data_IF_806942047201
#
_entry.id   IF_806942047201
#
_cell.length_a   1.000
_cell.length_b   1.000
_cell.length_c   1.000
_cell.angle_alpha   90.00
_cell.angle_beta   90.00
_cell.angle_gamma   90.00
#
_symmetry.space_group_name_H-M   'P 1'
#
loop_
_entity.id
_entity.type
_entity.pdbx_description
1 polymer ?
#
# COMPACT_ATOMS: atom_id res chain seq x y z
N UNK A 1 -6.36 -3.03 5.63
CA UNK A 1 -7.34 -2.35 5.78
C UNK A 1 -8.41 -2.42 6.83
N UNK A 2 -9.34 -2.05 7.64
CA UNK A 2 -10.83 -2.04 8.92
C UNK A 2 -11.51 -1.04 8.06
N UNK A 3 -12.17 -1.63 7.07
CA UNK A 3 -13.41 -1.28 6.25
C UNK A 3 -14.17 -2.05 5.93
N UNK A 4 -15.33 -1.43 5.25
CA UNK A 4 -16.91 -1.69 5.08
C UNK A 4 -16.89 -3.11 4.48
N UNK A 5 -15.76 -3.65 3.64
CA UNK A 5 -15.88 -4.87 2.98
C UNK A 5 -15.65 -5.97 4.27
N UNK A 6 -14.96 -5.72 5.44
CA UNK A 6 -14.24 -7.02 6.24
C UNK A 6 -15.91 -7.23 7.01
N UNK A 7 -16.72 -7.63 6.48
CA UNK A 7 -17.80 -8.01 7.27
C UNK A 7 -18.27 -9.50 8.43
N UNK A 8 -16.99 -9.85 8.06
CA UNK A 8 -17.18 -11.81 8.44
C UNK A 8 -17.41 -11.23 10.51
N UNK A 9 -18.34 -11.93 10.82
CA UNK A 9 -18.79 -12.13 12.14
C UNK A 9 -20.07 -10.83 12.94
N UNK A 10 -19.88 -9.85 11.81
CA UNK A 10 -21.32 -8.23 12.26
C UNK A 10 -22.29 -9.18 12.04
N UNK A 11 -23.11 -8.23 12.83
CA UNK A 11 -24.49 -8.79 12.86
C UNK A 11 -25.30 -7.57 12.54
N UNK A 12 -26.86 -7.19 12.58
CA UNK A 12 -27.53 -6.44 11.85
C UNK A 12 -28.15 -6.33 10.32
N UNK A 13 -27.63 -7.42 9.65
CA UNK A 13 -27.91 -7.46 8.20
C UNK A 13 -29.17 -8.18 7.64
N UNK A 14 -29.62 -8.44 8.48
CA UNK A 14 -31.22 -8.83 8.09
C UNK A 14 -30.74 -10.46 7.67
N UNK A 15 -31.69 -10.74 7.25
CA UNK A 15 -31.90 -12.37 6.27
C UNK A 15 -31.03 -12.37 4.82
N UNK A 16 -30.31 -13.50 4.73
CA UNK A 16 -30.04 -13.65 3.27
C UNK A 16 -31.25 -13.84 2.46
N UNK A 17 -31.24 -13.04 1.20
CA UNK A 17 -32.43 -13.35 0.55
C UNK A 17 -31.76 -13.37 -0.62
N UNK A 18 -32.72 -14.31 -1.83
CA UNK A 18 -32.83 -14.98 -3.08
C UNK A 18 -32.56 -13.93 -3.94
N UNK A 19 -31.67 -13.54 -4.97
CA UNK A 19 -31.37 -13.12 -5.95
C UNK A 19 -32.55 -13.05 -7.02
N UNK A 20 -33.11 -12.88 -7.53
CA UNK A 20 -33.94 -13.09 -8.96
C UNK A 20 -32.72 -13.63 -10.12
N UNK A 21 -31.44 -12.76 -10.08
CA UNK A 21 -30.49 -12.88 -11.35
C UNK A 21 -29.88 -14.06 -10.74
N UNK A 22 -30.14 -15.17 -9.56
CA UNK A 22 -29.43 -16.65 -9.01
C UNK A 22 -30.70 -17.37 -9.68
N UNK A 23 -31.65 -17.52 -10.49
CA UNK A 23 -32.20 -18.18 -10.81
C UNK A 23 -32.07 -18.98 -11.95
N UNK A 24 -32.55 -20.06 -12.32
CA UNK A 24 -31.63 -20.51 -13.63
C UNK A 24 -32.51 -20.14 -14.69
N UNK A 25 -31.60 -19.97 -15.66
CA UNK A 25 -31.29 -19.13 -16.93
C UNK A 25 -31.92 -17.59 -16.81
N UNK A 26 -31.93 -17.01 -15.42
CA UNK A 26 -31.76 -15.81 -15.52
C UNK A 26 -30.79 -15.13 -16.05
N UNK A 27 -30.87 -13.71 -16.22
CA UNK A 27 -29.50 -12.61 -16.68
C UNK A 27 -28.90 -12.82 -15.33
N UNK A 28 -27.72 -12.92 -15.19
CA UNK A 28 -26.63 -12.59 -14.31
C UNK A 28 -26.70 -11.03 -14.07
N UNK A 29 -27.55 -10.20 -14.59
CA UNK A 29 -27.87 -8.63 -14.30
C UNK A 29 -28.47 -8.46 -14.33
N UNK A 30 -29.20 -7.56 -13.30
CA UNK A 30 -30.62 -6.48 -13.13
C UNK A 30 -30.95 -5.39 -13.83
N UNK A 31 -29.60 -5.08 -14.61
CA UNK A 31 -29.47 -3.82 -15.84
C UNK A 31 -28.24 -3.91 -16.85
N UNK A 32 -28.71 -3.40 -18.24
CA UNK A 32 -27.43 -3.49 -18.79
C UNK A 32 -26.17 -2.69 -18.66
N UNK A 33 -26.52 -1.30 -17.41
CA UNK A 33 -25.27 -0.99 -17.14
C UNK A 33 -23.80 -1.88 -16.47
N UNK A 34 -24.55 -2.72 -16.24
CA UNK A 34 -23.92 -4.16 -15.14
C UNK A 34 -22.90 -4.57 -16.16
N UNK A 35 -23.68 -4.97 -17.04
CA UNK A 35 -22.56 -5.45 -18.18
C UNK A 35 -22.10 -5.29 -18.49
N UNK A 36 -21.97 -3.54 -18.84
CA UNK A 36 -21.06 -2.97 -19.76
C UNK A 36 -20.31 -2.60 -18.56
N UNK A 37 -20.53 -2.44 -16.77
CA UNK A 37 -19.63 -2.33 -16.00
C UNK A 37 -18.62 -3.64 -15.75
N UNK A 38 -19.12 -4.71 -16.01
CA UNK A 38 -17.84 -5.68 -16.20
C UNK A 38 -17.27 -5.94 -17.22
N UNK A 39 -17.61 -5.40 -18.41
CA UNK A 39 -17.20 -5.55 -19.58
C UNK A 39 -16.01 -4.48 -19.85
N UNK A 40 -16.04 -3.55 -19.07
CA UNK A 40 -15.15 -2.14 -19.02
C UNK A 40 -14.07 -2.28 -17.71
N UNK A 41 -14.60 -3.06 -17.10
CA UNK A 41 -13.58 -3.34 -15.81
C UNK A 41 -12.55 -4.58 -16.56
N UNK A 42 -12.92 -5.38 -17.42
CA UNK A 42 -12.21 -6.41 -17.72
C UNK A 42 -11.29 -5.73 -19.00
N UNK A 43 -11.78 -5.22 -19.58
CA UNK A 43 -11.14 -4.46 -20.72
C UNK A 43 -9.89 -3.68 -20.31
N UNK A 44 -9.80 -2.99 -18.61
CA UNK A 44 -9.64 -2.07 -18.42
C UNK A 44 -8.09 -2.86 -17.57
N UNK A 45 -8.51 -4.25 -16.98
CA UNK A 45 -7.74 -5.11 -16.81
C UNK A 45 -6.35 -5.52 -17.02
N UNK A 46 -6.94 -5.66 -18.60
CA UNK A 46 -5.94 -6.20 -19.51
C UNK A 46 -5.05 -5.25 -19.99
N UNK A 47 -5.28 -3.83 -20.02
CA UNK A 47 -4.39 -3.03 -20.13
C UNK A 47 -3.08 -3.18 -19.14
N UNK A 48 -2.87 -4.33 -18.15
CA UNK A 48 -1.65 -4.41 -17.34
C UNK A 48 -1.24 -3.69 -16.43
N UNK A 49 -2.36 -2.32 -16.38
CA UNK A 49 -1.69 -0.94 -15.48
C UNK A 49 -2.09 -1.28 -14.04
N UNK A 50 -2.71 -2.57 -13.44
CA UNK A 50 -3.02 -2.94 -12.35
C UNK A 50 -3.31 -4.43 -12.28
N UNK A 51 -2.89 -5.02 -11.38
CA UNK A 51 -2.89 -6.75 -11.18
C UNK A 51 -4.67 -6.71 -10.14
N UNK A 52 -5.14 -7.62 -9.72
CA UNK A 52 -6.63 -7.85 -9.38
C UNK A 52 -6.38 -7.70 -7.36
N UNK A 53 -4.89 -7.55 -7.13
CA UNK A 53 -5.40 -7.03 -5.80
C UNK A 53 -5.19 -5.58 -5.34
N UNK A 54 -4.61 -4.65 -6.45
CA UNK A 54 -4.60 -3.29 -6.64
C UNK A 54 -6.33 -2.90 -6.84
N UNK A 55 -7.05 -3.67 -7.99
CA UNK A 55 -8.59 -3.75 -7.86
C UNK A 55 -9.23 -4.04 -6.70
N UNK A 56 -8.95 -4.88 -5.94
CA UNK A 56 -9.93 -5.17 -4.48
C UNK A 56 -9.34 -3.93 -3.60
N UNK A 57 -8.42 -3.28 -3.44
CA UNK A 57 -7.76 -2.48 -2.73
C UNK A 57 -8.58 -1.04 -2.61
N UNK A 58 -8.80 -0.48 -4.39
CA UNK A 58 -9.58 0.41 -5.07
C UNK A 58 -11.24 0.13 -4.26
N UNK A 59 -11.64 -0.78 -4.25
CA UNK A 59 -12.91 -1.32 -4.28
C UNK A 59 -13.18 -1.22 -2.49
N UNK A 60 -11.84 -1.78 -1.75
CA UNK A 60 -12.28 -1.42 -0.30
C UNK A 60 -12.07 -0.22 0.34
N UNK A 61 -11.45 0.62 -0.70
CA UNK A 61 -11.16 1.99 0.28
C UNK A 61 -12.28 3.03 0.05
N UNK A 62 -13.61 2.19 -0.69
CA UNK A 62 -14.54 2.97 -0.85
C UNK A 62 -15.39 3.49 1.10
N UNK A 63 -15.85 4.94 1.04
CA UNK A 63 -16.11 5.54 2.35
C UNK A 63 -17.17 4.05 2.48
N UNK A 64 -17.22 4.10 4.30
CA UNK A 64 -18.02 2.32 4.59
C UNK A 64 -19.58 2.70 4.50
N UNK A 65 -20.37 4.04 4.23
CA UNK A 65 -21.39 4.19 4.33
C UNK A 65 -21.85 4.32 2.36
N UNK A 66 -20.78 4.45 1.60
CA UNK A 66 -21.19 4.20 -0.09
C UNK A 66 -20.77 2.53 0.46
N UNK A 67 -19.68 2.28 0.37
CA UNK A 67 -19.97 0.42 0.46
C UNK A 67 -21.11 -0.31 0.29
N UNK A 68 -21.68 0.33 1.30
CA UNK A 68 -22.85 -0.49 1.75
C UNK A 68 -24.04 -0.59 1.45
N UNK A 69 -24.09 0.79 1.05
CA UNK A 69 -25.21 1.30 -0.39
C UNK A 69 -25.20 1.17 -1.67
N UNK A 70 -23.84 0.84 -1.87
CA UNK A 70 -23.59 0.67 -3.26
C UNK A 70 -24.24 -1.00 -3.78
N UNK A 71 -24.89 -0.97 -5.04
CA UNK A 71 -25.02 -2.38 -5.50
C UNK A 71 -23.53 -3.12 -6.07
N UNK A 72 -23.74 -4.61 -6.29
CA UNK A 72 -22.38 -4.82 -6.73
C UNK A 72 -21.64 -4.56 -7.44
N UNK A 73 -22.27 -4.18 -8.98
CA UNK A 73 -21.44 -3.22 -10.15
C UNK A 73 -21.40 -1.92 -9.68
N UNK A 74 -21.98 -0.97 -9.08
CA UNK A 74 -21.90 0.16 -8.58
C UNK A 74 -20.61 0.38 -7.77
N UNK A 75 -19.98 -0.93 -7.23
CA UNK A 75 -18.95 -0.94 -6.37
C UNK A 75 -17.53 -1.28 -7.16
N UNK A 76 -18.01 -2.20 -7.99
CA UNK A 76 -17.00 -2.07 -9.20
C UNK A 76 -16.81 -0.95 -10.41
N UNK A 77 -17.90 -0.35 -10.44
CA UNK A 77 -17.61 1.05 -11.32
C UNK A 77 -16.83 2.49 -10.16
N UNK A 78 -17.24 2.13 -8.93
CA UNK A 78 -16.71 3.34 -8.34
C UNK A 78 -15.20 3.21 -7.81
N UNK A 79 -14.66 2.07 -8.07
CA UNK A 79 -13.25 1.38 -8.02
C UNK A 79 -12.38 1.13 -9.09
N UNK A 80 -13.10 1.13 -10.42
CA UNK A 80 -12.39 1.33 -11.38
C UNK A 80 -12.51 3.17 -11.73
N UNK A 81 -13.25 4.04 -11.50
CA UNK A 81 -13.16 5.64 -11.53
C UNK A 81 -11.83 5.67 -10.84
N UNK A 82 -11.63 4.89 -9.69
CA UNK A 82 -10.53 5.59 -8.60
C UNK A 82 -9.40 5.14 -9.48
N UNK A 83 -9.35 3.93 -10.01
CA UNK A 83 -7.79 2.98 -10.55
C UNK A 83 -7.70 4.32 -12.35
N UNK A 84 -8.65 4.93 -13.13
CA UNK A 84 -8.46 5.15 -14.12
C UNK A 84 -8.15 6.29 -13.34
N UNK A 85 -8.07 7.61 -12.57
CA UNK A 85 -7.90 8.35 -11.90
C UNK A 85 -6.52 8.50 -11.70
N UNK A 86 -5.95 7.28 -10.79
CA UNK A 86 -4.89 7.16 -10.39
C UNK A 86 -3.46 6.81 -11.06
N UNK A 87 -3.77 5.81 -12.65
CA UNK A 87 -2.98 5.81 -13.36
C UNK A 87 -3.18 6.56 -14.66
N UNK A 88 -3.46 7.58 -14.81
CA UNK A 88 -3.66 9.07 -15.75
C UNK A 88 -4.23 8.25 -16.83
N UNK A 89 -5.19 7.50 -17.15
CA UNK A 89 -6.22 6.75 -18.45
C UNK A 89 -7.29 7.63 -18.27
N UNK A 90 -8.20 8.10 -17.32
CA UNK A 90 -8.77 9.50 -17.27
C UNK A 90 -8.64 10.34 -16.26
N UNK A 91 -9.11 11.71 -16.89
CA UNK A 91 -8.82 12.96 -16.19
C UNK A 91 -10.28 12.77 -14.96
N UNK A 92 -10.19 13.74 -13.84
CA UNK A 92 -11.53 13.88 -13.20
C UNK A 92 -12.37 14.86 -13.84
N UNK A 93 -12.29 15.31 -14.77
CA UNK A 93 -13.47 16.00 -15.75
C UNK A 93 -13.86 14.93 -16.38
N UNK A 94 -13.05 14.13 -17.30
CA UNK A 94 -13.10 13.44 -18.39
C UNK A 94 -13.93 12.03 -17.69
N UNK A 95 -13.84 11.96 -16.15
CA UNK A 95 -15.09 10.52 -15.19
C UNK A 95 -16.55 11.76 -14.96
N UNK A 96 -16.10 13.10 -14.99
CA UNK A 96 -17.38 13.88 -14.53
C UNK A 96 -18.48 13.97 -16.12
N UNK A 97 -17.77 14.36 -16.93
CA UNK A 97 -18.22 15.03 -17.79
C UNK A 97 -18.86 13.60 -18.95
N UNK A 98 -18.03 12.50 -19.02
CA UNK A 98 -18.38 11.30 -19.42
C UNK A 98 -17.88 11.51 -20.90
N UNK A 99 -17.04 12.45 -21.27
CA UNK A 99 -16.45 12.64 -22.89
C UNK A 99 -15.04 12.52 -22.57
N UNK A 100 -14.07 12.00 -23.71
CA UNK A 100 -12.58 12.41 -23.83
C UNK A 100 -12.22 13.96 -23.83
N UNK A 101 -11.52 14.51 -23.22
CA UNK A 101 -11.14 15.84 -23.39
C UNK A 101 -9.89 16.03 -23.82
N UNK A 102 -8.71 14.92 -23.04
CA UNK A 102 -7.63 14.97 -23.25
C UNK A 102 -7.21 13.94 -24.31
N UNK A 103 -5.95 13.95 -24.82
CA UNK A 103 -5.91 13.22 -26.01
C UNK A 103 -5.35 11.31 -25.15
N UNK A 104 -5.38 10.43 -25.82
CA UNK A 104 -5.02 9.29 -24.89
C UNK A 104 -4.21 8.71 -24.75
N UNK A 105 -3.68 8.41 -23.80
CA UNK A 105 -2.61 7.91 -22.76
C UNK A 105 -2.00 6.81 -24.01
N UNK A 106 -0.80 7.42 -23.87
CA UNK A 106 0.23 6.58 -25.36
C UNK A 106 0.63 5.35 -24.71
N UNK A 107 0.99 4.41 -25.64
CA UNK A 107 1.31 2.61 -25.72
C UNK A 107 0.40 2.22 -24.38
N UNK A 108 -1.18 2.39 -23.73
CA UNK A 108 -1.15 1.53 -23.28
C UNK A 108 -1.72 0.56 -24.00
N UNK A 109 -1.98 -1.03 -23.39
CA UNK A 109 -2.00 -2.25 -24.27
C UNK A 109 -3.47 -2.33 -23.84
N UNK A 110 -3.78 -2.59 -24.99
CA UNK A 110 -5.10 -2.79 -25.29
C UNK A 110 -5.95 -4.51 -25.72
N UNK A 111 -7.05 -4.56 -25.33
CA UNK A 111 -6.96 -6.39 -25.56
C UNK A 111 -8.38 -6.44 -26.89
N UNK A 112 -8.38 -6.64 -28.01
CA UNK A 112 -9.02 -7.27 -28.82
C UNK A 112 -10.35 -7.95 -28.57
N UNK A 113 -11.47 -7.46 -29.45
CA UNK A 113 -12.35 -8.51 -29.29
C UNK A 113 -12.84 -9.60 -29.82
N UNK A 114 -11.38 -9.89 -30.38
CA UNK A 114 -11.71 -11.55 -31.08
C UNK A 114 -10.50 -12.58 -29.93
N UNK A 115 -9.75 -11.21 -29.35
CA UNK A 115 -9.09 -11.91 -28.36
C UNK A 115 -9.64 -12.44 -26.72
N UNK A 116 -10.92 -12.06 -26.69
CA UNK A 116 -11.77 -11.84 -25.05
C UNK A 116 -11.59 -13.24 -24.62
N UNK A 117 -11.90 -14.16 -25.88
CA UNK A 117 -13.00 -15.79 -25.24
C UNK A 117 -11.46 -16.25 -25.37
N UNK A 118 -10.63 -16.40 -25.67
CA UNK A 118 -9.51 -17.06 -25.37
C UNK A 118 -8.50 -16.53 -24.31
N UNK A 119 -8.44 -15.20 -23.71
CA UNK A 119 -7.91 -14.60 -22.99
C UNK A 119 -8.86 -15.12 -21.33
N UNK A 120 -10.05 -15.24 -21.56
CA UNK A 120 -11.34 -15.56 -20.33
C UNK A 120 -10.34 -17.18 -20.26
N UNK A 121 -10.79 -17.57 -20.92
CA UNK A 121 -10.31 -19.48 -20.70
C UNK A 121 -8.62 -19.73 -20.32
N UNK A 122 -8.04 -18.92 -20.57
CA UNK A 122 -6.88 -19.24 -20.41
C UNK A 122 -6.60 -18.76 -18.66
N UNK A 123 -7.23 -18.05 -18.24
CA UNK A 123 -7.43 -17.27 -17.34
C UNK A 123 -5.43 -16.32 -16.41
N UNK A 124 -5.74 -16.10 -14.97
CA UNK A 124 -4.34 -15.57 -14.83
C UNK A 124 -3.92 -16.66 -13.43
N UNK A 125 -2.83 -17.33 -13.50
CA UNK A 125 -2.28 -18.13 -12.22
C UNK A 125 -1.67 -17.40 -11.57
N UNK A 126 -2.17 -17.38 -10.17
CA UNK A 126 -1.64 -17.14 -8.79
C UNK A 126 -0.52 -17.62 -8.27
N UNK A 127 -0.28 -19.24 -8.87
CA UNK A 127 0.58 -19.92 -8.27
C UNK A 127 2.35 -19.58 -8.47
N UNK A 128 3.21 -19.70 -8.00
CA UNK A 128 4.21 -19.07 -8.12
C UNK A 128 5.52 -20.72 -7.65
N UNK A 129 6.29 -21.34 -8.89
CA UNK A 129 7.33 -21.81 -8.44
C UNK A 129 8.54 -20.89 -7.04
N UNK A 130 8.01 -22.16 -6.32
CA UNK A 130 9.48 -21.69 -4.82
C UNK A 130 10.59 -23.01 -4.64
N UNK A 131 11.91 -22.44 -4.56
CA UNK A 131 12.52 -23.74 -3.85
C UNK A 131 12.90 -23.91 -2.46
N UNK A 132 11.96 -22.70 -1.85
CA UNK A 132 12.18 -22.94 -0.11
C UNK A 132 11.13 -23.35 0.23
N UNK A 133 10.97 -24.60 1.44
CA UNK A 133 10.60 -25.29 1.72
C UNK A 133 9.25 -24.55 2.76
N UNK A 134 8.20 -24.96 2.67
CA UNK A 134 6.72 -23.98 3.76
C UNK A 134 7.71 -24.28 5.23
N UNK A 135 7.53 -23.05 5.81
CA UNK A 135 7.52 -23.08 7.35
C UNK A 135 6.62 -23.54 8.19
N UNK A 136 5.55 -24.21 8.11
CA UNK A 136 4.52 -25.06 8.63
C UNK A 136 4.33 -26.60 7.75
N UNK A 137 4.20 -27.29 8.48
CA UNK A 137 3.17 -28.44 8.13
C UNK A 137 1.90 -28.47 8.42
N UNK A 138 0.86 -29.24 8.08
CA UNK A 138 -0.15 -30.11 8.75
C UNK A 138 0.08 -30.53 10.19
N UNK A 139 -1.26 -30.26 10.39
CA UNK A 139 -1.63 -30.56 11.78
C UNK A 139 -0.48 -29.32 12.73
N UNK A 140 0.34 -28.78 12.37
CA UNK A 140 0.55 -27.61 13.30
C UNK A 140 -0.24 -26.60 14.07
N UNK A 141 0.08 -26.42 15.10
CA UNK A 141 -0.50 -25.25 16.27
C UNK A 141 -0.22 -23.59 15.55
N UNK A 142 -0.97 -22.95 14.99
CA UNK A 142 -0.39 -21.88 14.46
C UNK A 142 -1.46 -20.45 15.52
N UNK A 143 -0.94 -19.58 15.47
CA UNK A 143 -1.27 -18.30 15.77
C UNK A 143 -1.02 -17.10 14.95
N UNK A 144 -2.86 -16.61 14.13
CA UNK A 144 -2.80 -15.26 13.49
C UNK A 144 -2.06 -14.14 13.98
N UNK A 145 -1.73 -13.49 12.97
CA UNK A 145 -1.05 -12.07 13.65
C UNK A 145 -1.81 -11.02 13.68
N UNK A 146 -1.62 -10.52 14.76
CA UNK A 146 -2.79 -9.91 15.42
C UNK A 146 -2.23 -7.85 14.66
N UNK A 147 -3.06 -7.60 13.80
CA UNK A 147 -2.51 -6.19 13.00
C UNK A 147 -3.18 -5.91 12.14
N UNK A 148 -2.94 -4.59 12.02
CA UNK A 148 -4.32 -3.38 11.62
C UNK A 148 -3.46 -2.30 10.16
N UNK A 149 -3.09 -2.97 9.21
CA UNK A 149 -2.45 -2.67 8.36
C UNK A 149 -3.58 -1.33 7.74
N UNK A 150 -3.03 0.13 7.35
CA UNK A 150 -3.99 0.70 6.57
C UNK A 150 -4.00 0.19 4.80
N UNK A 151 -3.23 -0.66 4.92
CA UNK A 151 -3.05 -1.42 3.26
C UNK A 151 -3.93 -2.83 3.20
N UNK A 152 -4.65 -2.55 2.05
CA UNK A 152 -5.14 -4.04 1.42
C UNK A 152 -4.00 -5.63 2.22
N UNK A 153 -5.22 -6.15 2.47
CA UNK A 153 -4.79 -7.60 3.74
C UNK A 153 -5.81 -8.94 3.30
N UNK A 154 -5.64 -9.73 3.25
CA UNK A 154 -6.62 -10.92 3.43
C UNK A 154 -6.86 -11.32 4.42
N UNK A 155 -6.05 -11.05 5.82
CA UNK A 155 -6.49 -11.61 6.99
C UNK A 155 -8.01 -10.95 7.89
N UNK A 156 -9.31 -11.43 7.77
CA UNK A 156 -10.24 -10.99 8.39
C UNK A 156 -9.53 -10.15 9.66
N UNK A 157 -10.60 -9.41 10.01
CA UNK A 157 -10.94 -9.27 12.34
C UNK A 157 -10.33 -10.36 12.19
N UNK A 158 -12.01 -11.07 12.21
CA UNK A 158 -12.37 -11.92 13.37
C UNK A 158 -11.13 -13.45 13.40
N UNK A 159 -10.70 -13.01 12.36
CA UNK A 159 -9.59 -14.12 12.19
C UNK A 159 -8.04 -13.90 13.35
N UNK A 160 -7.82 -12.58 13.47
CA UNK A 160 -6.79 -12.30 14.35
C UNK A 160 -6.40 -12.48 15.79
N UNK A 161 -5.21 -12.88 16.18
CA UNK A 161 -4.91 -13.50 17.65
C UNK A 161 -5.40 -14.71 17.76
N UNK A 162 -6.21 -15.49 16.69
CA UNK A 162 -6.79 -17.00 16.73
C UNK A 162 -5.89 -18.23 16.47
N UNK A 163 -6.14 -18.84 17.78
CA UNK A 163 -5.12 -20.32 17.01
C UNK A 163 -6.55 -21.01 16.41
N UNK A 164 -4.90 -21.57 15.69
CA UNK A 164 -6.01 -22.71 14.38
C UNK A 164 -4.98 -23.92 14.26
N UNK A 165 -5.27 -24.46 13.33
CA UNK A 165 -4.44 -26.00 12.84
C UNK A 165 -4.07 -25.87 11.51
N UNK A 166 -3.45 -25.92 11.25
CA UNK A 166 -2.60 -25.90 9.13
C UNK A 166 -3.66 -27.33 8.87
N UNK A 167 -4.27 -27.29 7.92
CA UNK A 167 -4.77 -28.57 8.03
C UNK A 167 -4.28 -28.81 6.02
N UNK A 168 -3.80 -27.89 5.55
CA UNK A 168 -3.32 -28.29 4.33
C UNK A 168 -2.36 -26.68 3.80
N UNK A 169 -1.12 -27.45 2.79
CA UNK A 169 -0.14 -26.60 2.38
C UNK A 169 -0.15 -26.54 0.82
N UNK A 170 -0.82 -25.41 -0.03
CA UNK A 170 -1.72 -24.93 -0.69
C UNK A 170 -0.53 -24.21 -1.99
N UNK A 171 0.53 -24.83 -1.62
CA UNK A 171 1.85 -24.32 -2.23
C UNK A 171 2.49 -23.11 -2.53
N UNK A 172 2.68 -22.27 -3.38
CA UNK A 172 3.40 -20.62 -2.93
C UNK A 172 2.71 -19.94 -4.18
N UNK A 173 2.01 -18.81 -3.71
CA UNK A 173 0.77 -17.99 -4.49
C UNK A 173 1.41 -16.36 -4.32
N UNK A 174 0.75 -16.07 -5.33
CA UNK A 174 1.18 -14.03 -5.11
C UNK A 174 0.77 -14.04 -4.11
N UNK A 175 1.59 -13.23 -3.26
CA UNK A 175 1.10 -12.38 -1.43
C UNK A 175 0.30 -11.42 -2.56
N UNK A 176 -0.59 -10.89 -1.26
CA UNK A 176 -1.45 -9.88 -2.11
C UNK A 176 -1.19 -8.63 -1.36
N UNK A 177 0.01 -7.93 -2.06
CA UNK A 177 -0.12 -6.48 -1.63
C UNK A 177 -0.42 -5.87 -2.88
N UNK A 178 -0.74 -4.36 -2.09
CA UNK A 178 -1.61 -3.52 -3.16
C UNK A 178 0.13 -3.21 -4.01
N UNK A 179 -0.49 -2.90 -5.47
CA UNK A 179 1.06 -2.40 -6.39
C UNK A 179 0.20 -1.20 -6.68
N UNK A 180 1.46 0.08 -6.71
CA UNK A 180 1.36 1.22 -7.34
C UNK A 180 1.98 1.17 -8.61
N UNK A 181 2.18 1.53 -9.35
CA UNK A 181 2.10 1.51 -10.94
C UNK A 181 3.98 1.68 -10.91
N UNK A 182 4.54 1.71 -10.01
CA UNK A 182 6.23 2.36 -9.82
C UNK A 182 6.84 1.40 -9.07
N UNK A 183 6.60 0.40 -8.46
CA UNK A 183 6.95 -0.26 -7.30
C UNK A 183 6.07 -0.98 -6.33
N UNK A 184 6.85 -1.66 -4.91
CA UNK A 184 6.17 -1.69 -3.86
C UNK A 184 5.74 -0.34 -3.18
N UNK A 185 4.63 -0.23 -2.53
CA UNK A 185 4.34 0.58 -1.96
C UNK A 185 4.80 0.60 -0.07
N UNK A 186 6.13 1.73 0.16
CA UNK A 186 7.02 1.46 0.57
C UNK A 186 6.05 2.64 1.90
N UNK A 187 5.99 2.21 3.27
CA UNK A 187 5.68 2.89 4.70
C UNK A 187 6.10 4.02 4.93
N UNK A 188 7.92 4.19 4.69
CA UNK A 188 9.04 5.50 4.55
C UNK A 188 9.59 5.87 4.09
N UNK A 189 10.00 6.72 3.35
CA UNK A 189 10.83 7.82 2.22
C UNK A 189 11.71 6.73 2.23
N UNK A 190 12.62 6.14 3.46
CA UNK A 190 14.12 5.63 3.42
C UNK A 190 13.76 4.29 2.64
N UNK A 191 12.70 3.49 3.01
CA UNK A 191 12.30 1.79 2.34
C UNK A 191 12.60 2.43 0.89
N UNK A 192 11.75 3.23 0.14
CA UNK A 192 11.63 3.68 -1.28
C UNK A 192 12.84 3.68 -1.57
N UNK A 193 13.65 4.77 -0.75
CA UNK A 193 15.65 4.95 -1.26
C UNK A 193 16.25 4.01 -1.06
N UNK A 194 16.29 2.91 -0.16
CA UNK A 194 16.69 1.50 -0.02
C UNK A 194 16.59 0.48 -0.98
N UNK A 195 15.67 0.65 -1.94
CA UNK A 195 15.03 -0.12 -2.66
C UNK A 195 15.37 0.39 -4.04
N UNK A 196 15.50 1.69 -4.00
CA UNK A 196 15.77 2.45 -5.60
C UNK A 196 17.24 2.58 -5.60
N UNK A 197 18.14 2.91 -4.68
CA UNK A 197 19.74 2.28 -4.27
C UNK A 197 20.26 0.92 -4.91
N UNK A 198 19.08 -0.18 -4.54
CA UNK A 198 19.37 -1.52 -4.55
C UNK A 198 19.36 -1.99 -5.88
N UNK A 199 18.24 -1.57 -6.37
CA UNK A 199 17.68 -1.52 -8.07
C UNK A 199 18.77 -0.93 -8.99
N UNK A 200 19.35 0.40 -8.37
CA UNK A 200 20.32 0.63 -9.63
C UNK A 200 21.82 0.13 -9.37
N UNK A 201 22.17 -0.14 -8.40
CA UNK A 201 23.23 -1.23 -8.06
C UNK A 201 23.75 -2.53 -8.76
N UNK A 202 22.21 -3.14 -8.93
CA UNK A 202 22.30 -4.16 -9.80
C UNK A 202 22.02 -3.95 -11.20
N UNK A 203 21.34 -2.58 -11.83
CA UNK A 203 21.51 -2.00 -13.12
C UNK A 203 22.65 -1.83 -13.58
N UNK A 204 23.96 -1.50 -12.60
CA UNK A 204 24.92 -1.10 -13.14
C UNK A 204 25.93 -1.89 -12.84
N UNK A 205 25.82 -3.31 -12.95
CA UNK A 205 26.31 -4.81 -12.44
C UNK A 205 26.87 -5.14 -11.27
N UNK A 206 26.90 -3.93 -9.96
CA UNK A 206 27.90 -4.07 -9.25
C UNK A 206 27.73 -5.60 -8.43
N UNK A 207 25.96 -6.48 -8.37
CA UNK A 207 25.90 -7.46 -8.14
C UNK A 207 24.44 -8.01 -8.96
N UNK A 208 24.57 -9.50 -8.73
CA UNK A 208 23.42 -10.12 -9.66
C UNK A 208 22.20 -10.52 -8.60
N UNK A 209 21.06 -10.57 -9.30
CA UNK A 209 20.03 -10.53 -8.35
C UNK A 209 20.05 -12.01 -7.81
N UNK A 210 20.90 -13.11 -7.68
CA UNK A 210 21.39 -14.28 -7.01
C UNK A 210 21.82 -13.75 -5.86
N UNK A 211 23.27 -12.87 -6.23
CA UNK A 211 24.06 -12.56 -4.85
C UNK A 211 23.13 -11.70 -3.96
N UNK A 212 21.94 -11.37 -4.37
CA UNK A 212 21.18 -9.92 -3.64
C UNK A 212 20.37 -11.11 -3.01
N UNK A 213 19.72 -11.75 -3.92
CA UNK A 213 18.76 -13.37 -2.74
C UNK A 213 19.63 -13.81 -2.01
N UNK A 214 20.68 -13.96 -1.98
CA UNK A 214 21.92 -14.46 -0.88
C UNK A 214 21.60 -13.96 0.42
N UNK A 215 22.27 -12.39 0.15
CA UNK A 215 22.85 -11.37 0.99
C UNK A 215 21.20 -11.28 1.61
N UNK A 216 20.23 -10.74 1.13
CA UNK A 216 18.82 -10.84 1.73
C UNK A 216 18.49 -11.87 2.79
N UNK A 217 18.90 -12.93 2.23
CA UNK A 217 18.53 -14.45 2.85
C UNK A 217 19.27 -14.28 4.45
N UNK A 218 20.86 -13.64 4.17
CA UNK A 218 21.66 -13.83 5.42
C UNK A 218 21.29 -12.74 6.49
N UNK A 219 20.81 -11.73 6.21
CA UNK A 219 20.20 -10.54 6.49
C UNK A 219 18.95 -10.91 7.63
N UNK A 220 18.13 -11.77 6.72
CA UNK A 220 17.10 -12.10 7.53
C UNK A 220 17.46 -12.89 8.61
N UNK A 221 18.17 -14.06 8.39
CA UNK A 221 18.34 -14.79 8.81
C UNK A 221 19.04 -14.67 10.11
N UNK A 222 20.10 -13.75 10.18
CA UNK A 222 20.64 -13.42 11.60
C UNK A 222 19.86 -12.21 12.23
N UNK A 223 18.78 -11.55 11.52
CA UNK A 223 17.86 -11.01 12.31
C UNK A 223 16.76 -11.62 13.12
N UNK A 224 16.40 -12.66 12.80
CA UNK A 224 15.89 -14.09 13.37
C UNK A 224 16.52 -14.04 14.27
N UNK A 225 17.48 -14.70 13.98
CA UNK A 225 18.36 -14.99 15.27
C UNK A 225 18.91 -13.99 16.44
N UNK A 226 18.84 -13.17 16.29
CA UNK A 226 18.92 -11.60 16.81
C UNK A 226 17.44 -11.72 17.60
N UNK A 227 16.25 -12.52 17.76
CA UNK A 227 15.04 -11.96 18.18
C UNK A 227 14.15 -11.34 17.73
N UNK A 228 14.31 -11.07 16.30
CA UNK A 228 12.96 -10.10 15.50
C UNK A 228 11.69 -11.29 15.37
N UNK A 229 10.56 -10.58 15.56
CA UNK A 229 9.30 -11.07 15.86
C UNK A 229 8.84 -10.80 14.11
N UNK A 230 9.21 -10.61 13.13
CA UNK A 230 9.13 -11.06 12.04
C UNK A 230 7.61 -10.72 11.83
N UNK A 231 7.23 -9.14 11.95
CA UNK A 231 6.07 -8.77 11.76
C UNK A 231 6.09 -8.00 10.67
N UNK A 232 7.04 -7.98 9.96
CA UNK A 232 6.71 -7.25 8.17
C UNK A 232 6.95 -5.86 8.11
N UNK A 233 7.01 -4.91 9.11
CA UNK A 233 7.22 -3.61 9.51
C UNK A 233 9.26 -3.92 9.34
N UNK A 234 9.89 -5.05 9.85
CA UNK A 234 11.06 -4.71 9.91
C UNK A 234 11.43 -5.55 8.53
N UNK A 235 10.86 -5.86 7.44
CA UNK A 235 11.82 -6.03 6.05
C UNK A 235 12.16 -5.32 5.25
N UNK A 236 11.93 -3.95 5.04
CA UNK A 236 12.94 -3.03 4.73
C UNK A 236 14.41 -2.50 5.53
N UNK A 237 14.30 -3.44 6.59
CA UNK A 237 15.24 -2.67 7.76
C UNK A 237 16.58 -3.93 7.09
N UNK A 238 15.43 -5.56 7.18
CA UNK A 238 16.63 -6.72 6.61
C UNK A 238 16.98 -6.07 5.10
N UNK A 239 16.58 -5.35 4.56
CA UNK A 239 16.61 -4.85 3.00
C UNK A 239 18.02 -4.31 3.09
N UNK A 240 17.80 -2.81 4.13
CA UNK A 240 18.72 -1.63 4.01
C UNK A 240 20.09 -2.93 5.07
N UNK A 241 20.11 -3.64 5.50
CA UNK A 241 21.24 -4.58 6.58
C UNK A 241 22.01 -5.34 5.09
N UNK A 242 21.34 -5.82 4.16
CA UNK A 242 21.39 -6.56 3.25
C UNK A 242 22.16 -5.67 2.03
N UNK A 243 22.03 -5.05 2.02
CA UNK A 243 22.45 -3.93 1.20
C UNK A 243 23.48 -3.27 1.50
N UNK A 244 23.80 -3.04 2.85
CA UNK A 244 25.12 -2.26 3.35
C UNK A 244 26.36 -3.78 3.50
N UNK A 245 25.82 -4.96 3.41
CA UNK A 245 27.03 -5.81 3.43
C UNK A 245 26.93 -5.86 1.97
N UNK A 246 26.31 -6.29 1.30
CA UNK A 246 26.62 -6.01 -0.47
C UNK A 246 27.58 -5.28 -1.08
N UNK A 247 26.75 -4.14 -0.88
CA UNK A 247 28.03 -2.99 -0.82
C UNK A 247 29.30 -2.92 -0.11
N UNK A 248 29.65 -3.70 1.19
CA UNK A 248 30.84 -3.79 1.84
C UNK A 248 31.59 -5.00 1.01
N UNK A 249 30.75 -5.80 0.72
CA UNK A 249 31.50 -7.22 0.12
C UNK A 249 32.15 -7.05 -1.45
N UNK A 250 31.54 -6.03 -2.21
CA UNK A 250 32.01 -5.59 -3.54
C UNK A 250 32.84 -4.36 -3.10
N UNK A 251 33.06 -3.69 -2.25
CA UNK A 251 33.91 -2.81 -2.55
C UNK A 251 33.54 -1.26 -2.32
N UNK A 252 32.52 -1.05 -2.54
CA UNK A 252 31.66 0.10 -2.60
C UNK A 252 31.43 1.32 -1.83
N UNK A 253 31.43 0.29 -0.08
CA UNK A 253 31.95 0.95 0.39
C UNK A 253 32.45 0.25 2.11
N UNK A 254 32.97 0.73 2.66
CA UNK A 254 33.11 0.12 4.20
C UNK A 254 32.48 0.42 5.21
N UNK A 255 32.58 -0.23 6.30
CA UNK A 255 31.60 -0.61 7.97
C UNK A 255 32.20 0.67 8.46
N UNK A 256 33.12 1.33 8.49
CA UNK A 256 33.52 2.89 9.01
C UNK A 256 33.30 3.92 8.44
N UNK A 257 32.90 3.60 7.06
CA UNK A 257 32.48 4.56 6.54
C UNK A 257 31.16 5.06 6.45
N UNK A 258 30.47 4.16 6.59
CA UNK A 258 28.80 3.90 6.51
C UNK A 258 28.40 4.42 8.03
N UNK A 259 29.48 4.03 9.73
CA UNK A 259 29.58 4.13 10.87
C UNK A 259 29.54 5.74 10.75
N UNK A 260 30.70 6.26 10.16
CA UNK A 260 30.62 7.90 9.82
C UNK A 260 29.45 8.53 9.59
N UNK A 261 29.12 8.03 8.65
CA UNK A 261 27.99 9.01 7.62
C UNK A 261 26.80 8.79 8.48
N UNK A 262 26.21 7.59 9.58
CA UNK A 262 25.40 7.61 10.23
C UNK A 262 25.68 8.64 11.65
N UNK A 263 26.79 8.74 12.62
CA UNK A 263 27.23 9.67 13.69
C UNK A 263 26.92 11.08 12.84
N UNK A 264 27.25 11.66 11.46
CA UNK A 264 27.51 13.34 11.10
C UNK A 264 25.88 13.41 10.78
N UNK A 265 25.00 12.42 10.62
CA UNK A 265 23.08 12.29 10.11
C UNK A 265 22.38 12.41 11.93
N UNK A 266 23.33 12.23 12.78
CA UNK A 266 22.58 12.04 13.81
C UNK A 266 22.84 12.91 14.64
N UNK A 267 24.26 13.60 14.23
CA UNK A 267 24.67 15.04 14.64
C UNK A 267 24.14 16.36 14.27
N UNK A 268 23.69 16.05 12.81
CA UNK A 268 23.04 16.92 11.98
C UNK A 268 21.69 16.95 12.20
N UNK A 269 20.89 15.80 12.89
CA UNK A 269 19.65 15.92 13.35
C UNK A 269 19.54 16.59 14.79
N UNK A 270 20.32 15.86 15.37
CA UNK A 270 20.55 16.86 16.71
C UNK A 270 20.72 18.10 16.62
N UNK A 271 21.43 18.99 15.67
CA UNK A 271 21.42 20.19 15.57
C UNK A 271 20.31 21.00 15.31
N UNK A 272 19.40 19.88 14.87
CA UNK A 272 18.57 20.93 13.55
C UNK A 272 16.85 20.55 14.59
N UNK A 273 17.02 19.65 15.43
CA UNK A 273 15.85 19.55 16.07
C UNK A 273 15.97 20.83 17.39
N UNK A 274 17.33 21.18 18.27
CA UNK A 274 17.66 22.21 19.11
C UNK A 274 17.06 23.31 18.42
N UNK A 275 17.67 24.00 17.16
CA UNK A 275 17.52 25.40 16.23
C UNK A 275 15.32 25.42 16.30
N UNK A 276 15.02 24.45 16.06
CA UNK A 276 13.33 24.27 15.85
C UNK A 276 12.37 25.20 17.49
N UNK A 277 13.24 24.69 18.20
CA UNK A 277 12.57 25.02 19.59
C UNK A 277 13.07 26.20 20.37
N UNK A 278 13.90 26.40 20.09
CA UNK A 278 14.88 27.71 20.56
C UNK A 278 13.97 29.33 19.63
N UNK A 279 13.68 28.87 18.85
CA UNK A 279 13.26 29.77 17.46
C UNK A 279 11.55 29.99 17.65
N UNK A 280 11.14 29.13 18.25
CA UNK A 280 9.77 29.25 18.17
C UNK A 280 9.44 29.92 19.31
N UNK A 281 10.27 30.06 20.41
CA UNK A 281 10.20 30.27 21.66
C UNK A 281 10.35 31.88 22.12
N UNK A 282 11.85 32.11 21.33
CA UNK A 282 11.82 33.67 20.79
C UNK A 282 11.09 34.36 20.52
N UNK A 283 10.31 33.49 19.04
CA UNK A 283 8.99 34.59 18.43
C UNK A 283 8.15 34.91 19.18
N UNK A 284 7.66 33.90 19.44
CA UNK A 284 6.53 33.43 20.88
C UNK A 284 6.56 34.86 21.90
N UNK A 285 7.84 34.89 22.57
CA UNK A 285 8.41 36.35 23.25
C UNK A 285 8.14 37.50 23.21
N UNK A 286 8.66 37.51 21.61
CA UNK A 286 8.42 39.05 21.05
C UNK A 286 7.44 39.74 20.88
N UNK A 287 6.51 38.70 20.09
CA UNK A 287 4.86 38.60 20.03
C UNK A 287 4.20 39.65 21.41
N UNK A 288 4.21 38.56 22.26
CA UNK A 288 4.11 38.74 23.88
C UNK A 288 4.23 40.10 24.30
N UNK A 289 5.50 40.53 24.04
CA UNK A 289 6.23 41.81 24.58
C UNK A 289 5.79 43.04 23.74
N UNK A 290 5.73 42.89 22.80
CA UNK A 290 4.97 43.81 21.60
C UNK A 290 3.18 44.12 22.06
N UNK A 291 2.70 43.04 22.26
CA UNK A 291 1.49 43.43 22.71
C UNK A 291 1.23 43.63 24.33
N UNK A 292 1.98 44.00 25.38
CA UNK A 292 1.78 44.04 26.39
C UNK A 292 1.82 45.48 26.82
N UNK A 293 3.34 45.68 25.84
CA UNK A 293 3.60 47.50 25.58
C UNK A 293 2.22 48.56 25.18
N UNK A 294 1.80 47.87 24.21
CA UNK A 294 0.72 48.46 23.18
C UNK A 294 -0.88 48.49 24.26
N UNK A 295 -0.58 47.89 25.08
CA UNK A 295 -1.94 48.21 26.41
C UNK A 295 -2.15 48.61 27.35
N UNK A 296 -0.36 49.09 28.07
CA UNK A 296 -0.09 49.84 29.02
C UNK A 296 -0.24 51.24 28.78
N UNK A 297 0.29 51.63 27.56
CA UNK A 297 0.28 52.89 26.94
C UNK A 297 -1.65 53.33 26.78
N UNK A 298 -2.00 52.20 26.37
CA UNK A 298 -3.51 52.91 26.07
C UNK A 298 -4.62 53.30 27.10
N UNK A 299 -3.76 52.47 28.54
CA UNK A 299 -4.74 52.74 29.57
C UNK A 299 -4.07 53.96 30.67
N UNK A 300 -3.13 54.38 30.10
CA UNK A 300 -2.79 56.25 31.78
C UNK A 300 -3.05 57.38 30.53
N UNK A 301 -3.88 57.25 29.43
CA UNK A 301 -4.32 58.49 28.99
C UNK A 301 -5.50 58.75 29.74
N UNK A 302 -6.89 58.32 30.33
CA UNK A 302 -7.70 58.52 30.97
C UNK A 302 -8.22 58.83 32.33
N UNK A 303 -7.29 59.12 32.45
CA UNK A 303 -7.55 60.13 34.05
C UNK A 303 -6.71 61.34 34.28
N UNK A 304 -7.11 62.49 34.17
CA UNK A 304 -7.23 63.81 33.96
C UNK A 304 -7.78 65.10 33.65
N UNK A 305 -9.24 64.89 34.24
CA UNK A 305 -10.12 66.12 33.95
C UNK A 305 -11.00 65.85 35.10
N UNK A 306 -10.82 66.56 36.35
CA UNK A 306 -11.53 67.24 37.24
C UNK A 306 -11.03 67.88 37.83
#
# INVERSE_FOLDING_TARGET
>A
MNAGHDMGGMQGFGPVTQDACDAPCASPFHAEWERRVLAVTLAMGATGQWNIDTSRAARESLPPAQYLGSTYYEIWFEGLKKLLAAKSLASAEELASGHAIDPPKANVRTMKAADVGAALLRGSPVEREIDTPSRFAPNDIVRTKVMNPPTHTRLPRYCRGKLGTIVAIRGAHVFPLPFDGDGPVFQTPWQAQAFAMTLALHERGVFTWTEWAHALSEAIRDAQAAGDPDRGDTYYAHWLAALERICTAKGCTNADALAHRRDEWDEATRRTVSRSCSTRIARCRRRRSRRISRRCIASKGRRRSR
#
